data_IF_884408615723
#
_entry.id   IF_884408615723
#
_cell.length_a   1.000
_cell.length_b   1.000
_cell.length_c   1.000
_cell.angle_alpha   90.00
_cell.angle_beta   90.00
_cell.angle_gamma   90.00
#
_symmetry.space_group_name_H-M   'P 1'
#
loop_
_entity.id
_entity.type
_entity.pdbx_description
1 polymer ?
#
# COMPACT_ATOMS: atom_id res chain seq x y z
N UNK A 1 7.71 17.75 -17.67
CA UNK A 1 8.20 16.25 -17.67
C UNK A 1 6.50 15.81 -17.40
N UNK A 2 5.51 15.41 -18.67
CA UNK A 2 4.32 14.38 -18.36
C UNK A 2 4.82 13.13 -17.95
N UNK A 3 4.57 12.92 -16.58
CA UNK A 3 4.72 11.18 -15.78
C UNK A 3 3.66 10.63 -16.42
N UNK A 4 3.40 10.12 -17.40
CA UNK A 4 2.63 9.09 -17.29
C UNK A 4 1.89 7.87 -16.64
N UNK A 5 1.35 8.28 -15.27
CA UNK A 5 1.31 7.20 -14.51
C UNK A 5 0.54 5.80 -14.70
N UNK A 6 1.01 4.61 -15.42
CA UNK A 6 0.56 3.26 -15.09
C UNK A 6 0.12 3.03 -13.91
N UNK A 7 -0.93 3.68 -13.94
CA UNK A 7 -2.16 2.54 -12.95
C UNK A 7 -1.49 1.02 -12.42
N UNK A 8 -0.78 -0.08 -12.39
CA UNK A 8 -1.05 -1.25 -11.87
C UNK A 8 -1.93 -2.42 -12.11
N UNK A 9 -2.36 -2.42 -13.40
CA UNK A 9 -3.56 -2.91 -13.07
C UNK A 9 -3.49 -5.14 -12.66
N UNK A 10 -3.76 -4.96 -11.96
CA UNK A 10 -3.88 -6.59 -11.66
C UNK A 10 -5.06 -7.77 -11.84
N UNK A 11 -4.28 -8.78 -12.08
CA UNK A 11 -5.84 -9.76 -12.46
C UNK A 11 -6.64 -10.09 -11.47
N UNK A 12 -7.58 -10.15 -11.50
CA UNK A 12 -8.84 -10.71 -10.10
C UNK A 12 -8.05 -12.36 -9.43
N UNK A 13 -7.45 -13.21 -10.29
CA UNK A 13 -6.89 -14.36 -10.01
C UNK A 13 -5.49 -13.70 -9.32
N UNK A 14 -4.59 -12.66 -9.28
CA UNK A 14 -3.31 -12.58 -8.84
C UNK A 14 -3.79 -12.25 -7.65
N UNK A 15 -4.82 -11.15 -7.55
CA UNK A 15 -5.56 -10.50 -5.61
C UNK A 15 -5.84 -11.84 -5.13
N UNK A 16 -6.10 -12.47 -5.73
CA UNK A 16 -7.11 -14.19 -4.41
C UNK A 16 -5.41 -14.99 -4.65
N UNK A 17 -4.78 -15.48 -5.50
CA UNK A 17 -3.71 -15.85 -5.00
C UNK A 17 -2.85 -15.24 -3.96
N UNK A 18 -2.49 -14.04 -3.91
CA UNK A 18 -1.81 -13.27 -2.92
C UNK A 18 -2.41 -13.39 -1.81
N UNK A 19 -3.84 -13.34 -1.58
CA UNK A 19 -4.28 -13.01 0.00
C UNK A 19 -4.33 -14.60 -0.04
N UNK A 20 -4.72 -15.76 -0.01
CA UNK A 20 -4.54 -17.22 0.04
C UNK A 20 -2.87 -17.74 0.40
N UNK A 21 -1.86 -16.79 -0.51
CA UNK A 21 -0.56 -16.91 0.05
C UNK A 21 -0.52 -16.87 1.38
N UNK A 22 -1.10 -15.80 1.70
CA UNK A 22 -0.74 -14.54 3.00
C UNK A 22 -1.73 -15.75 3.95
N UNK A 23 -2.77 -15.71 3.66
CA UNK A 23 -3.87 -16.81 4.62
C UNK A 23 -2.90 -18.42 5.14
N UNK A 24 -2.45 -18.93 4.26
CA UNK A 24 -1.49 -20.13 4.34
C UNK A 24 -0.31 -20.08 5.28
N UNK A 25 1.08 -18.95 4.58
CA UNK A 25 1.72 -18.30 5.80
C UNK A 25 1.29 -18.40 6.77
N UNK A 26 0.02 -17.27 7.28
CA UNK A 26 -0.58 -17.12 8.32
C UNK A 26 -0.34 -18.22 9.45
N UNK A 27 -1.12 -19.66 8.62
CA UNK A 27 -1.89 -20.50 9.05
C UNK A 27 -0.25 -21.69 9.42
N UNK A 28 0.46 -21.31 8.72
CA UNK A 28 1.67 -22.18 8.97
C UNK A 28 2.88 -21.41 9.93
N UNK A 29 2.64 -20.44 10.58
CA UNK A 29 3.41 -19.48 11.45
C UNK A 29 2.16 -20.02 12.82
N UNK A 30 0.87 -19.68 12.70
CA UNK A 30 0.02 -20.29 13.79
C UNK A 30 -0.07 -21.77 14.68
N UNK A 31 0.45 -22.90 13.55
CA UNK A 31 0.44 -24.50 13.48
C UNK A 31 1.94 -24.49 13.79
N UNK A 32 2.94 -23.56 13.48
CA UNK A 32 4.48 -23.98 14.03
C UNK A 32 4.47 -23.50 16.05
N UNK A 33 3.63 -21.98 16.00
CA UNK A 33 3.42 -22.01 17.19
C UNK A 33 3.25 -22.99 17.99
N UNK A 34 1.59 -23.64 17.38
CA UNK A 34 1.16 -24.60 18.26
C UNK A 34 1.29 -25.83 18.46
N UNK A 35 2.64 -26.74 17.50
CA UNK A 35 3.55 -27.77 17.70
C UNK A 35 4.97 -27.62 18.27
N UNK A 36 5.39 -26.23 18.60
CA UNK A 36 6.42 -25.71 19.49
C UNK A 36 6.91 -26.48 20.70
N UNK A 37 7.58 -27.24 21.44
CA UNK A 37 7.59 -27.38 22.88
C UNK A 37 8.14 -26.31 23.48
N UNK A 38 7.24 -25.55 23.98
CA UNK A 38 7.63 -24.15 24.82
C UNK A 38 6.48 -24.03 25.91
N UNK A 39 6.79 -23.58 26.92
CA UNK A 39 5.83 -23.06 28.10
C UNK A 39 4.57 -22.15 27.62
N UNK A 40 3.63 -22.14 27.89
CA UNK A 40 2.43 -21.44 27.57
C UNK A 40 2.93 -20.27 27.55
N UNK A 41 3.85 -19.31 28.64
CA UNK A 41 3.86 -18.04 28.29
C UNK A 41 4.93 -17.62 27.24
N UNK A 42 5.70 -18.70 26.40
CA UNK A 42 6.42 -17.96 25.37
C UNK A 42 5.51 -18.27 23.91
N UNK A 43 5.06 -19.54 24.45
CA UNK A 43 4.28 -19.44 22.94
C UNK A 43 3.17 -18.39 22.61
N UNK A 44 2.56 -17.47 23.96
CA UNK A 44 1.78 -16.62 23.85
C UNK A 44 2.71 -15.53 23.44
N UNK A 45 3.72 -15.34 23.68
CA UNK A 45 4.88 -14.13 23.73
C UNK A 45 5.28 -14.18 21.98
N UNK A 46 5.31 -15.26 21.42
CA UNK A 46 5.44 -15.32 20.12
C UNK A 46 4.56 -15.22 19.11
N UNK A 47 3.12 -15.42 19.38
CA UNK A 47 1.79 -15.01 18.79
C UNK A 47 1.82 -13.79 19.06
N UNK A 48 1.94 -13.07 20.03
CA UNK A 48 2.00 -11.49 20.25
C UNK A 48 2.59 -10.73 19.63
N UNK A 49 3.70 -11.53 19.49
CA UNK A 49 5.03 -10.60 17.92
C UNK A 49 4.74 -10.70 16.42
N UNK A 50 4.02 -11.91 16.76
CA UNK A 50 3.71 -12.34 15.00
C UNK A 50 2.35 -11.42 14.70
N UNK A 51 1.51 -11.90 15.85
CA UNK A 51 0.66 -10.19 15.31
C UNK A 51 1.31 -9.28 15.18
N UNK A 52 1.58 -8.70 15.63
CA UNK A 52 2.17 -7.21 15.62
C UNK A 52 3.11 -6.94 14.98
N UNK A 53 3.78 -7.82 14.48
CA UNK A 53 4.79 -7.65 13.54
C UNK A 53 4.05 -7.46 11.83
N UNK A 54 3.20 -8.42 12.01
CA UNK A 54 2.02 -8.26 10.73
C UNK A 54 1.28 -7.45 10.48
N UNK A 55 0.72 -7.34 11.55
CA UNK A 55 -0.28 -5.87 11.50
C UNK A 55 0.51 -4.31 11.05
N UNK A 56 1.78 -4.18 11.83
CA UNK A 56 2.82 -3.18 11.74
C UNK A 56 3.14 -3.36 9.87
N UNK A 57 3.43 -4.03 9.64
CA UNK A 57 3.90 -4.71 8.65
C UNK A 57 3.09 -4.23 6.87
N UNK A 58 1.70 -4.61 7.46
CA UNK A 58 0.67 -4.28 6.54
C UNK A 58 0.58 -2.86 6.71
N UNK A 59 -0.06 -2.37 7.80
CA UNK A 59 -0.05 -0.98 7.99
C UNK A 59 1.06 0.08 7.31
N UNK A 60 2.68 -0.27 7.83
CA UNK A 60 3.50 0.80 6.92
C UNK A 60 3.51 0.73 5.55
N UNK A 61 2.94 -0.65 4.75
CA UNK A 61 2.84 -1.30 3.06
C UNK A 61 1.89 0.15 2.76
N UNK A 62 0.62 -0.32 3.67
CA UNK A 62 -0.74 0.96 3.08
C UNK A 62 0.22 2.57 3.24
N UNK A 63 0.64 3.18 4.67
CA UNK A 63 1.17 4.39 4.95
C UNK A 63 1.98 4.61 3.47
N UNK A 64 2.90 3.81 3.15
CA UNK A 64 4.14 4.25 1.92
C UNK A 64 3.14 4.43 0.36
N UNK A 65 2.09 3.27 0.09
CA UNK A 65 1.51 3.47 -0.70
C UNK A 65 0.40 4.47 -0.98
N UNK A 66 -0.32 5.01 -0.25
CA UNK A 66 -1.21 6.37 0.66
C UNK A 66 -0.37 7.28 -0.10
N UNK A 67 1.07 7.73 0.20
CA UNK A 67 1.89 8.61 0.36
C UNK A 67 2.31 8.60 -1.00
N UNK A 68 2.56 7.46 -1.84
CA UNK A 68 3.36 7.67 -3.36
C UNK A 68 2.03 8.39 -4.10
N UNK A 69 0.55 7.99 -3.47
CA UNK A 69 -0.66 8.23 -4.24
C UNK A 69 -0.81 9.68 -3.98
N UNK A 70 -0.75 10.14 -3.12
CA UNK A 70 -0.78 11.41 -2.28
C UNK A 70 -0.52 12.55 -3.42
N UNK A 71 1.37 12.09 -3.28
CA UNK A 71 1.63 13.07 -3.89
C UNK A 71 1.64 13.11 -5.79
N UNK A 72 1.09 12.06 -6.14
CA UNK A 72 0.72 11.82 -7.64
C UNK A 72 -0.46 12.56 -7.70
N UNK A 73 -1.25 12.64 -6.67
CA UNK A 73 -2.45 13.57 -6.95
C UNK A 73 -2.09 14.77 -7.01
N UNK A 74 -0.96 15.51 -5.77
CA UNK A 74 -0.73 16.54 -5.83
C UNK A 74 -0.52 17.49 -7.51
N UNK A 75 0.54 16.30 -7.79
CA UNK A 75 1.54 17.15 -9.32
C UNK A 75 0.58 17.08 -10.09
N UNK A 76 -0.59 16.00 -10.48
CA UNK A 76 -1.55 16.18 -11.15
C UNK A 76 -2.63 17.48 -11.01
N UNK A 77 -2.82 18.00 -9.83
CA UNK A 77 -3.63 19.14 -9.42
C UNK A 77 -2.59 20.41 -9.76
N UNK A 78 -1.61 20.46 -9.34
CA UNK A 78 -0.57 21.61 -9.61
C UNK A 78 -0.57 21.60 -11.16
N UNK A 79 -0.23 20.68 -12.15
CA UNK A 79 -0.04 21.01 -13.71
C UNK A 79 -1.31 21.11 -14.29
N UNK A 80 -2.49 20.85 -13.67
CA UNK A 80 -3.43 21.40 -14.14
C UNK A 80 -4.07 22.73 -13.89
N UNK A 81 -3.82 23.43 -12.53
CA UNK A 81 -3.82 24.47 -12.34
C UNK A 81 -2.55 25.73 -13.08
N UNK A 82 -1.72 25.18 -13.07
CA UNK A 82 -0.45 25.62 -13.64
C UNK A 82 -1.07 26.23 -15.34
N UNK A 83 -1.63 25.00 -16.18
CA UNK A 83 -2.01 24.97 -17.48
C UNK A 83 -3.89 26.01 -17.66
N UNK A 84 -4.07 25.83 -16.58
CA UNK A 84 -5.23 27.05 -16.50
C UNK A 84 -5.14 28.14 -16.27
N UNK A 85 -3.86 28.81 -15.27
CA UNK A 85 -3.54 29.82 -15.54
C UNK A 85 -2.92 30.81 -16.51
N UNK A 86 -1.79 29.52 -17.42
CA UNK A 86 -1.11 30.32 -18.91
C UNK A 86 -2.26 30.38 -20.08
N UNK A 87 -3.76 29.35 -19.53
CA UNK A 87 -4.70 30.16 -20.96
C UNK A 87 -5.33 31.15 -20.23
N UNK A 88 -5.73 31.28 -19.18
CA UNK A 88 -6.05 32.80 -18.91
C UNK A 88 -4.92 33.70 -19.08
N UNK A 89 -4.01 33.61 -19.42
CA UNK A 89 -2.91 34.62 -19.31
C UNK A 89 -3.44 34.79 -21.24
N UNK A 90 -2.82 34.03 -21.78
CA UNK A 90 -2.60 33.97 -23.05
C UNK A 90 -4.31 34.70 -24.02
N UNK A 91 -5.84 33.91 -23.16
CA UNK A 91 -6.95 34.99 -23.27
C UNK A 91 -6.57 36.76 -23.31
N UNK A 92 -5.98 36.89 -22.19
CA UNK A 92 -6.11 38.30 -21.77
C UNK A 92 -5.17 39.17 -22.61
N UNK A 93 -3.77 38.92 -23.62
CA UNK A 93 -3.39 39.49 -24.45
C UNK A 93 -3.97 39.45 -26.44
N UNK A 94 -4.72 38.63 -26.43
CA UNK A 94 -5.38 38.90 -27.61
C UNK A 94 -7.03 40.05 -27.31
N UNK A 95 -7.13 40.52 -26.63
CA UNK A 95 -8.29 41.70 -26.35
C UNK A 95 -7.46 42.96 -26.36
#
# INVERSE_FOLDING_TARGET
MSTNSVTPHHTGAWKLFTMASFAVAAAMMAGGIYFLEASFSAKGFYAMAAIMLVHTAITLTKTMRDSEEADRLINRVEDAKTEKLLMTMHRSDDL
#
